data_IF_924424315479
#
_entry.id   IF_924424315479
#
_cell.length_a   1.000
_cell.length_b   1.000
_cell.length_c   1.000
_cell.angle_alpha   90.00
_cell.angle_beta   90.00
_cell.angle_gamma   90.00
#
_symmetry.space_group_name_H-M   'P 1'
#
loop_
_entity.id
_entity.type
_entity.pdbx_description
1 polymer ?
#
# COMPACT_ATOMS: atom_id res chain seq x y z
N UNK A 1 -9.30 22.78 6.97
CA UNK A 1 -9.71 21.26 6.43
C UNK A 1 -8.23 20.83 6.64
N UNK A 2 -8.44 19.77 7.14
CA UNK A 2 -6.21 19.26 7.13
C UNK A 2 -6.52 18.12 6.41
N UNK A 3 -4.91 17.46 6.30
CA UNK A 3 -4.92 16.23 5.23
C UNK A 3 -5.67 15.11 5.66
N UNK A 4 -5.88 15.15 7.46
CA UNK A 4 -6.46 13.90 7.49
C UNK A 4 -8.43 14.09 7.10
N UNK A 5 -8.75 14.89 7.18
CA UNK A 5 -10.31 15.14 6.81
C UNK A 5 -10.38 14.82 4.96
N UNK A 6 -9.07 15.14 4.40
CA UNK A 6 -9.42 14.75 2.77
C UNK A 6 -9.13 13.00 2.59
N UNK A 7 -8.15 12.58 3.44
CA UNK A 7 -8.03 11.85 3.40
C UNK A 7 -9.38 10.81 3.68
N UNK A 8 -9.76 11.30 5.07
CA UNK A 8 -11.00 10.34 5.29
C UNK A 8 -12.32 10.30 4.47
N UNK A 9 -12.33 11.98 4.00
CA UNK A 9 -13.78 12.13 2.53
C UNK A 9 -12.99 11.28 1.29
N UNK A 10 -11.73 11.26 1.12
CA UNK A 10 -11.68 10.51 0.03
C UNK A 10 -11.78 9.03 0.63
N UNK A 11 -11.41 8.30 1.49
CA UNK A 11 -11.77 7.10 1.84
C UNK A 11 -13.23 6.50 2.58
N UNK A 12 -14.53 8.00 2.33
CA UNK A 12 -15.70 7.83 2.58
C UNK A 12 -16.44 7.59 0.80
N UNK A 13 -15.86 7.75 -0.31
CA UNK A 13 -16.31 7.96 -1.27
C UNK A 13 -15.95 6.45 -2.17
N UNK A 14 -17.46 5.78 -3.24
CA UNK A 14 -16.71 4.46 -3.73
C UNK A 14 -15.31 3.83 -4.18
N UNK A 15 -14.82 4.67 -4.89
CA UNK A 15 -13.73 4.45 -5.02
C UNK A 15 -12.24 4.62 -3.97
N UNK A 16 -12.55 5.21 -2.87
CA UNK A 16 -11.99 5.14 -1.81
C UNK A 16 -11.90 3.47 -1.14
N UNK A 17 -13.34 3.33 -1.20
CA UNK A 17 -13.39 2.01 -1.00
C UNK A 17 -13.57 0.75 -1.53
N UNK A 18 -13.45 0.73 -2.95
CA UNK A 18 -12.53 0.05 -4.18
C UNK A 18 -11.15 -0.17 -3.91
N UNK A 19 -10.22 0.97 -3.20
CA UNK A 19 -9.25 0.87 -3.56
C UNK A 19 -8.75 0.06 -1.95
N UNK A 20 -9.47 0.45 -0.92
CA UNK A 20 -9.19 -0.43 0.70
C UNK A 20 -9.62 -1.80 0.00
N UNK A 21 -10.53 -1.97 -0.48
CA UNK A 21 -10.62 -3.81 -0.82
C UNK A 21 -9.88 -4.23 -1.50
N UNK A 22 -9.21 -3.85 -2.67
CA UNK A 22 -8.45 -4.23 -3.84
C UNK A 22 -6.75 -4.29 -2.93
N UNK A 23 -6.74 -3.43 -2.13
CA UNK A 23 -5.24 -3.42 -1.01
C UNK A 23 -5.80 -4.62 0.02
N UNK A 24 -6.98 -4.48 0.40
CA UNK A 24 -6.85 -6.09 1.66
C UNK A 24 -6.67 -7.24 0.64
N UNK A 25 -7.54 -7.53 -0.24
CA UNK A 25 -7.17 -8.52 -1.45
C UNK A 25 -5.19 -8.81 -1.83
N UNK A 26 -5.20 -7.65 -2.00
CA UNK A 26 -3.32 -7.81 -2.22
C UNK A 26 -2.61 -7.98 -1.02
N UNK A 27 -2.84 -7.51 -0.14
CA UNK A 27 -2.53 -7.56 1.57
C UNK A 27 -2.90 -9.34 1.78
N UNK A 28 -3.74 -9.82 1.36
CA UNK A 28 -3.99 -11.24 1.58
C UNK A 28 -3.46 -12.01 0.93
N UNK A 29 -2.76 -11.79 -0.26
CA UNK A 29 -2.71 -12.36 -1.10
C UNK A 29 -1.06 -12.70 -0.84
N UNK A 30 -0.36 -14.10 -0.72
CA UNK A 30 0.75 -14.33 -0.55
C UNK A 30 1.70 -14.23 -1.94
N UNK A 31 1.11 -14.67 -2.97
CA UNK A 31 2.29 -13.91 -4.19
C UNK A 31 2.43 -12.71 -4.46
N UNK A 32 1.58 -11.50 -3.64
CA UNK A 32 1.93 -10.03 -3.68
C UNK A 32 3.05 -10.15 -2.09
N UNK A 33 2.75 -10.43 -1.43
CA UNK A 33 3.77 -10.66 -0.35
C UNK A 33 5.22 -10.84 -0.31
N UNK A 34 5.33 -11.73 -1.30
CA UNK A 34 6.90 -12.56 -1.86
C UNK A 34 7.02 -11.67 -2.65
N UNK A 35 6.50 -10.77 -3.70
CA UNK A 35 6.98 -9.78 -4.67
C UNK A 35 7.65 -8.59 -3.95
N UNK A 36 6.46 -8.23 -2.79
CA UNK A 36 6.93 -6.53 -1.79
C UNK A 36 7.97 -7.36 -1.21
N UNK A 37 7.98 -8.45 -0.88
CA UNK A 37 9.64 -9.27 -0.05
C UNK A 37 10.61 -8.56 -0.68
N UNK A 38 10.73 -9.08 -1.79
CA UNK A 38 12.25 -9.23 -2.72
C UNK A 38 12.06 -7.39 -3.07
N UNK A 39 10.83 -6.71 -3.36
CA UNK A 39 11.13 -5.57 -3.78
C UNK A 39 11.97 -4.83 -2.64
N UNK A 40 11.10 -5.03 -1.46
CA UNK A 40 11.70 -4.38 -0.43
C UNK A 40 13.36 -4.58 -0.11
N UNK A 41 13.82 -5.97 -0.23
CA UNK A 41 15.12 -6.96 0.05
C UNK A 41 16.11 -5.99 -0.99
N UNK A 42 16.03 -5.52 -2.61
CA UNK A 42 16.45 -4.75 -3.07
C UNK A 42 16.47 -3.36 -3.19
N UNK A 43 15.73 -2.90 -2.15
CA UNK A 43 15.34 -1.38 -2.05
C UNK A 43 16.38 -1.04 -0.67
N UNK A 44 16.26 -2.47 0.16
CA UNK A 44 17.30 -2.25 1.33
C UNK A 44 18.84 -2.58 0.97
N UNK A 45 18.87 -3.27 0.23
CA UNK A 45 20.20 -3.88 -0.48
C UNK A 45 20.85 -2.54 -1.09
N UNK A 46 20.42 -1.62 -1.72
CA UNK A 46 20.31 -0.36 -2.65
C UNK A 46 20.83 0.58 -1.40
N UNK A 47 19.85 1.06 -0.20
CA UNK A 47 19.82 1.82 0.35
C UNK A 47 21.48 1.43 1.69
N UNK A 48 21.46 0.11 1.44
CA UNK A 48 22.59 -0.09 2.44
C UNK A 48 24.56 -0.25 1.78
N UNK A 49 24.26 0.14 0.10
CA UNK A 49 25.51 0.31 -0.87
C UNK A 49 25.79 1.91 -0.81
N UNK A 50 25.25 2.91 0.47
CA UNK A 50 25.68 4.48 0.27
C UNK A 50 26.67 4.35 1.77
#
# INVERSE_FOLDING_TARGET
MTLMDKVKRYLHTPQGRENIEKAKRMARDPKTQQKARGLFERLRSRSHHR
#
